data_IF_521244572721
#
_entry.id   IF_521244572721
#
_cell.length_a   1.000
_cell.length_b   1.000
_cell.length_c   1.000
_cell.angle_alpha   90.00
_cell.angle_beta   90.00
_cell.angle_gamma   90.00
#
_symmetry.space_group_name_H-M   'P 1'
#
loop_
_entity.id
_entity.type
_entity.pdbx_description
1 polymer ?
#
# COMPACT_ATOMS: atom_id res chain seq x y z
N UNK A 1 8.59 12.93 -9.38
CA UNK A 1 7.30 12.44 -8.79
C UNK A 1 7.23 11.48 -8.00
N UNK A 2 7.12 12.09 -6.87
CA UNK A 2 6.93 10.66 -5.74
C UNK A 2 5.84 9.68 -5.94
N UNK A 3 5.68 8.59 -5.87
CA UNK A 3 4.83 7.56 -5.80
C UNK A 3 4.33 6.93 -4.41
N UNK A 4 3.16 7.24 -3.87
CA UNK A 4 2.64 7.05 -2.35
C UNK A 4 1.92 5.55 -2.53
N UNK A 5 2.35 4.97 -2.06
CA UNK A 5 1.39 3.50 -2.03
C UNK A 5 0.69 3.34 -0.49
N UNK A 6 -0.02 3.27 -0.61
CA UNK A 6 -0.86 2.97 0.66
C UNK A 6 -1.11 1.31 0.98
N UNK A 7 -0.63 1.17 1.62
CA UNK A 7 -0.86 -0.51 2.14
C UNK A 7 -1.62 -1.29 3.32
N UNK A 8 -2.84 -1.13 2.78
CA UNK A 8 -4.28 -1.35 4.06
C UNK A 8 -4.15 -2.47 4.50
N UNK A 9 -4.07 -3.26 5.20
CA UNK A 9 -4.56 -4.39 6.24
C UNK A 9 -6.01 -4.37 6.02
N UNK A 10 -6.23 -4.95 5.18
CA UNK A 10 -7.74 -5.52 5.26
C UNK A 10 -8.20 -6.86 6.02
N UNK A 11 -7.54 -7.12 6.68
CA UNK A 11 -7.43 -8.97 7.33
C UNK A 11 -9.02 -8.72 8.25
N UNK A 12 -9.00 -9.61 9.17
CA UNK A 12 -10.70 -9.44 9.43
C UNK A 12 -10.41 -9.35 10.93
N UNK A 13 -8.89 -8.65 11.58
CA UNK A 13 -8.65 -8.15 12.77
C UNK A 13 -8.73 -7.08 12.88
N UNK A 14 -8.79 -6.04 11.57
CA UNK A 14 -9.55 -4.86 11.37
C UNK A 14 -11.13 -4.57 11.80
N UNK A 15 -11.52 -5.17 12.15
CA UNK A 15 -12.48 -5.11 12.64
C UNK A 15 -13.21 -4.75 14.21
N UNK A 16 -11.72 -5.31 14.43
CA UNK A 16 -12.07 -4.16 16.31
C UNK A 16 -12.30 -3.21 16.35
N UNK A 17 -13.34 -2.86 17.22
CA UNK A 17 -14.01 -1.29 17.41
C UNK A 17 -12.82 -0.67 18.71
N UNK A 18 -13.02 0.53 18.45
CA UNK A 18 -12.55 1.69 19.00
C UNK A 18 -13.08 2.01 20.16
N UNK A 19 -12.69 2.79 21.33
CA UNK A 19 -13.72 4.13 22.00
C UNK A 19 -14.80 4.61 21.05
N UNK A 20 -14.42 4.87 20.05
CA UNK A 20 -15.27 5.86 19.13
C UNK A 20 -16.30 4.82 18.60
N UNK A 21 -16.59 3.82 18.97
CA UNK A 21 -17.55 3.07 17.90
C UNK A 21 -17.23 2.80 16.55
N UNK A 22 -16.13 3.17 16.05
CA UNK A 22 -15.90 2.81 14.80
C UNK A 22 -14.22 1.96 14.69
N UNK A 23 -14.85 1.37 13.40
CA UNK A 23 -13.31 0.27 13.70
C UNK A 23 -12.45 0.52 12.76
N UNK A 24 -10.99 -0.16 13.11
CA UNK A 24 -9.30 0.22 12.78
C UNK A 24 -9.34 0.42 11.24
N UNK A 25 -10.82 -0.66 10.52
CA UNK A 25 -10.14 -0.56 9.10
C UNK A 25 -11.06 1.51 8.74
N UNK A 26 -12.06 1.77 9.29
CA UNK A 26 -12.55 3.04 9.11
C UNK A 26 -11.72 4.25 9.34
N UNK A 27 -10.86 4.13 10.19
CA UNK A 27 -9.82 4.84 10.63
C UNK A 27 -8.94 4.77 9.97
N UNK A 28 -8.38 3.58 9.57
CA UNK A 28 -7.23 3.84 8.10
C UNK A 28 -7.73 4.33 6.94
N UNK A 29 -8.68 4.15 6.69
CA UNK A 29 -9.67 4.99 5.36
C UNK A 29 -9.51 6.49 5.60
N UNK A 30 -10.26 7.01 6.56
CA UNK A 30 -10.28 8.63 7.39
C UNK A 30 -9.07 8.72 7.56
N UNK A 31 -7.79 7.89 8.13
CA UNK A 31 -6.61 8.85 8.35
C UNK A 31 -5.87 9.33 6.27
N UNK A 32 -6.30 8.09 5.51
CA UNK A 32 -5.61 8.08 4.17
C UNK A 32 -6.37 9.67 3.35
N UNK A 33 -7.91 9.29 4.12
CA UNK A 33 -8.30 10.93 3.26
C UNK A 33 -7.70 12.06 3.73
N UNK A 34 -7.89 12.08 5.23
CA UNK A 34 -6.96 13.44 5.59
C UNK A 34 -5.39 13.73 4.85
N UNK A 35 -4.79 12.59 5.24
CA UNK A 35 -3.67 12.42 4.25
C UNK A 35 -3.64 12.99 3.00
N UNK A 36 -4.14 12.89 2.30
CA UNK A 36 -4.68 13.42 0.96
C UNK A 36 -4.99 14.81 1.11
N UNK A 37 -5.58 15.16 1.78
CA UNK A 37 -6.47 16.22 1.81
C UNK A 37 -5.18 17.83 2.37
N UNK A 38 -4.82 16.86 3.25
CA UNK A 38 -3.56 17.70 3.61
C UNK A 38 -2.32 18.02 3.00
N UNK A 39 -2.07 16.78 2.12
CA UNK A 39 -1.27 16.75 1.11
C UNK A 39 -1.34 17.29 0.06
N UNK A 40 -2.72 17.88 -0.60
CA UNK A 40 -3.09 18.59 -1.51
C UNK A 40 -3.09 19.97 -1.42
N UNK A 41 -2.98 20.27 -0.24
CA UNK A 41 -2.45 21.69 -0.45
C UNK A 41 -1.49 22.56 -0.91
N UNK A 42 -0.34 21.45 -0.79
CA UNK A 42 0.94 21.40 -1.55
C UNK A 42 1.06 21.35 -2.50
N UNK A 43 1.41 22.43 -2.98
CA UNK A 43 1.39 23.09 -4.60
C UNK A 43 2.69 21.41 -5.54
N UNK A 44 3.62 20.67 -4.43
CA UNK A 44 4.34 19.72 -5.01
C UNK A 44 3.54 18.69 -5.57
N UNK A 45 2.75 18.56 -4.59
CA UNK A 45 2.15 17.48 -4.73
C UNK A 45 0.91 17.02 -6.30
N UNK A 46 0.83 18.21 -6.95
CA UNK A 46 0.54 17.79 -8.38
C UNK A 46 1.05 16.68 -9.07
N UNK A 47 2.48 16.48 -9.21
CA UNK A 47 2.63 15.16 -9.84
C UNK A 47 2.43 13.93 -8.94
N UNK A 48 1.82 13.74 -7.85
CA UNK A 48 1.96 12.61 -6.96
C UNK A 48 1.10 11.70 -7.04
N UNK A 49 1.72 10.36 -7.63
CA UNK A 49 0.88 8.99 -7.71
C UNK A 49 0.52 8.63 -6.48
N UNK A 50 -0.85 7.84 -6.18
CA UNK A 50 -1.33 7.20 -5.46
C UNK A 50 -1.24 5.77 -5.68
N UNK A 51 -1.13 4.85 -5.15
CA UNK A 51 -1.76 3.38 -5.59
C UNK A 51 -2.04 2.70 -3.80
N UNK A 52 -3.11 2.04 -4.09
CA UNK A 52 -3.77 1.30 -2.96
C UNK A 52 -3.56 -0.46 -2.91
N UNK A 53 -2.93 -0.97 -2.36
CA UNK A 53 -2.56 -2.44 -1.72
C UNK A 53 -3.20 -2.51 -0.60
N UNK A 54 -3.79 -3.71 -0.71
CA UNK A 54 -4.76 -4.23 0.76
C UNK A 54 -4.39 -6.17 0.41
N UNK A 55 -4.13 -6.95 1.58
CA UNK A 55 -4.22 -8.04 1.78
C UNK A 55 -4.60 -9.32 1.21
N UNK A 56 -5.08 -9.40 0.52
CA UNK A 56 -5.78 -10.22 -0.70
C UNK A 56 -4.28 -10.61 -1.60
N UNK A 57 -4.37 -12.10 -2.30
CA UNK A 57 -3.71 -12.51 -2.62
C UNK A 57 -3.34 -11.74 -4.33
N UNK A 58 -2.68 -11.61 -4.99
CA UNK A 58 -2.28 -10.83 -6.14
C UNK A 58 -2.85 -12.13 -7.30
N UNK A 59 -3.97 -11.02 -8.33
CA UNK A 59 -3.91 -9.78 -8.63
C UNK A 59 -4.62 -9.24 -7.68
N UNK A 60 -5.77 -9.70 -7.44
CA UNK A 60 -6.93 -8.87 -6.54
C UNK A 60 -6.60 -8.08 -5.82
N UNK A 61 -4.83 -7.99 -4.81
CA UNK A 61 -4.38 -7.55 -3.89
C UNK A 61 -4.67 -6.04 -4.30
N UNK A 62 -3.90 -5.42 -6.00
CA UNK A 62 -4.38 -4.12 -6.07
C UNK A 62 -5.28 -4.06 -6.68
N UNK A 63 -5.53 -3.09 -5.76
CA UNK A 63 -6.61 -2.14 -6.18
C UNK A 63 -6.53 -1.06 -6.44
N UNK A 64 -5.72 0.23 -7.29
CA UNK A 64 -5.40 1.18 -7.70
C UNK A 64 -3.59 0.86 -8.30
N UNK A 65 -3.33 0.81 -9.19
CA UNK A 65 -1.75 0.94 -9.75
C UNK A 65 -1.89 2.22 -10.60
N UNK A 66 -0.60 1.30 -11.45
CA UNK A 66 0.20 2.79 -12.38
C UNK A 66 -0.85 3.36 -13.45
N UNK A 67 -1.56 2.94 -13.77
CA UNK A 67 -2.74 3.56 -15.03
C UNK A 67 -3.67 4.07 -14.29
N UNK A 68 -4.34 4.25 -12.75
CA UNK A 68 -5.78 4.38 -12.13
C UNK A 68 -5.53 5.84 -12.35
N UNK A 69 -6.73 6.42 -11.90
CA UNK A 69 -7.47 7.87 -11.32
C UNK A 69 -7.46 8.50 -9.94
N UNK A 70 -7.14 9.44 -9.81
CA UNK A 70 -7.42 9.83 -8.33
C UNK A 70 -8.88 9.36 -7.63
N UNK A 71 -9.87 9.11 -8.57
CA UNK A 71 -11.47 9.20 -8.57
C UNK A 71 -11.63 7.53 -8.21
N UNK A 72 -10.40 6.30 -9.18
CA UNK A 72 -10.44 4.89 -8.89
C UNK A 72 -10.02 4.78 -7.45
N UNK A 73 -9.11 5.38 -7.34
CA UNK A 73 -8.19 5.05 -5.89
C UNK A 73 -9.76 5.22 -4.67
N UNK A 74 -9.83 6.80 -4.72
CA UNK A 74 -10.87 7.15 -3.48
C UNK A 74 -12.36 5.76 -3.19
N UNK A 75 -12.54 5.52 -4.70
CA UNK A 75 -13.64 4.63 -5.08
C UNK A 75 -13.08 3.14 -4.48
N UNK A 76 -12.18 2.38 -4.55
CA UNK A 76 -11.60 1.18 -3.90
C UNK A 76 -11.15 1.50 -2.53
N UNK A 77 -10.57 2.70 -2.04
CA UNK A 77 -10.55 2.93 -0.66
C UNK A 77 -11.87 3.09 -0.07
N UNK A 78 -13.09 3.51 -0.57
CA UNK A 78 -14.29 3.64 0.31
C UNK A 78 -14.82 2.25 0.48
N UNK A 79 -14.64 1.05 -0.94
CA UNK A 79 -15.20 0.03 -0.73
C UNK A 79 -14.34 -1.20 -0.31
N UNK A 80 -13.22 -1.02 0.66
CA UNK A 80 -12.57 -1.85 1.17
C UNK A 80 -13.25 -2.30 2.31
N UNK A 81 -13.35 -3.71 2.42
CA UNK A 81 -13.75 -4.85 3.76
C UNK A 81 -12.58 -5.04 4.19
N UNK A 82 -12.42 -5.36 5.71
CA UNK A 82 -12.37 -6.19 6.60
C UNK A 82 -12.33 -7.56 6.60
N UNK A 83 -11.71 -8.40 5.91
CA UNK A 83 -12.11 -9.66 5.75
C UNK A 83 -10.73 -10.81 5.54
N UNK A 84 -10.99 -11.73 6.08
CA UNK A 84 -9.27 -12.96 4.92
C UNK A 84 -8.10 -12.06 6.56
N UNK A 85 -7.42 -12.96 5.97
CA UNK A 85 -5.69 -13.03 7.06
C UNK A 85 -4.63 -12.10 6.60
N UNK A 86 -3.80 -12.11 7.97
CA UNK A 86 -3.04 -10.91 7.94
C UNK A 86 -1.71 -10.96 6.91
N UNK A 87 -1.25 -11.31 5.87
CA UNK A 87 -1.06 -12.17 4.72
C UNK A 87 0.50 -10.94 4.06
N UNK A 88 0.68 -9.83 5.45
CA UNK A 88 1.92 -8.64 5.00
C UNK A 88 2.81 -9.09 4.38
N UNK A 89 3.54 -9.90 4.51
CA UNK A 89 4.96 -10.33 3.62
C UNK A 89 4.38 -10.35 2.18
N UNK A 90 3.40 -11.21 1.80
CA UNK A 90 2.83 -11.63 0.49
C UNK A 90 2.36 -9.85 0.14
N UNK A 91 1.54 -9.40 0.55
CA UNK A 91 1.59 -8.03 0.32
C UNK A 91 2.60 -6.92 0.12
N UNK A 92 3.63 -7.16 0.99
CA UNK A 92 4.82 -6.10 0.75
C UNK A 92 5.68 -6.41 -0.40
N UNK A 93 5.59 -8.11 -0.41
CA UNK A 93 6.19 -8.38 -1.92
C UNK A 93 5.73 -7.59 -3.15
N UNK A 94 4.35 -8.16 -3.21
CA UNK A 94 3.54 -7.52 -4.25
C UNK A 94 3.77 -6.23 -4.35
N UNK A 95 3.48 -4.91 -3.19
CA UNK A 95 3.90 -3.74 -3.41
C UNK A 95 5.22 -3.46 -3.78
N UNK A 96 6.14 -4.18 -3.67
CA UNK A 96 7.74 -3.47 -4.23
C UNK A 96 7.85 -4.32 -5.89
N UNK A 97 7.04 -5.65 -6.07
CA UNK A 97 6.67 -6.06 -7.49
C UNK A 97 6.26 -4.62 -8.58
N UNK A 98 5.20 -4.00 -7.74
CA UNK A 98 4.34 -3.25 -8.34
C UNK A 98 5.22 -2.04 -8.48
N UNK A 99 5.92 -1.52 -7.73
CA UNK A 99 7.32 -0.34 -7.33
C UNK A 99 8.00 -0.61 -8.94
N UNK A 100 8.89 -1.51 -8.73
CA UNK A 100 9.82 -2.21 -9.69
C UNK A 100 9.54 -2.28 -11.08
N UNK A 101 8.01 -2.63 -11.44
CA UNK A 101 7.99 -3.05 -12.81
C UNK A 101 8.48 -1.42 -13.60
N UNK A 102 8.15 -0.46 -13.21
CA UNK A 102 8.52 1.05 -14.02
C UNK A 102 9.94 1.08 -14.12
N UNK A 103 10.29 0.45 -12.93
CA UNK A 103 12.23 0.91 -12.59
C UNK A 103 13.33 0.39 -13.73
N UNK A 104 12.62 -0.77 -14.44
CA UNK A 104 13.23 -1.68 -15.50
C UNK A 104 12.86 -1.22 -16.83
N UNK A 105 11.50 -0.47 -17.19
CA UNK A 105 10.68 0.10 -18.17
C UNK A 105 11.83 1.65 -18.40
N UNK A 106 11.30 2.38 -17.60
CA UNK A 106 12.47 3.39 -17.42
C UNK A 106 13.83 3.49 -17.61
N UNK A 107 14.52 2.37 -17.57
CA UNK A 107 15.97 1.82 -17.36
C UNK A 107 16.65 3.12 -16.37
N UNK A 108 16.39 3.40 -15.37
CA UNK A 108 16.64 3.73 -14.00
C UNK A 108 18.06 2.38 -13.37
N UNK A 109 17.53 1.39 -13.31
CA UNK A 109 18.11 0.59 -12.45
C UNK A 109 19.21 -0.10 -14.16
N UNK A 110 20.08 0.58 -14.30
CA UNK A 110 20.92 -0.14 -15.85
C UNK A 110 22.40 -0.83 -15.36
N UNK A 111 22.22 -2.42 -14.99
CA UNK A 111 22.68 -2.93 -14.60
C UNK A 111 23.72 -3.24 -16.07
N UNK A 112 25.17 -3.41 -15.35
CA UNK A 112 26.18 -3.03 -16.53
C UNK A 112 26.63 -1.59 -17.04
N UNK A 113 26.24 -0.76 -16.14
CA UNK A 113 26.52 1.01 -16.79
C UNK A 113 26.21 1.68 -15.88
N UNK A 114 27.06 1.19 -14.66
CA UNK A 114 26.71 2.29 -13.25
C UNK A 114 25.86 2.01 -12.87
N UNK A 115 25.67 3.20 -11.58
CA UNK A 115 24.64 3.34 -11.11
C UNK A 115 24.19 5.03 -11.40
N UNK A 116 23.24 5.76 -11.75
CA UNK A 116 23.72 6.99 -11.79
C UNK A 116 21.96 7.75 -10.95
N UNK A 117 23.21 8.08 -9.75
CA UNK A 117 22.43 8.70 -8.41
C UNK A 117 20.85 9.76 -8.50
N UNK A 118 20.63 10.52 -9.72
CA UNK A 118 20.41 11.53 -10.31
C UNK A 118 18.87 10.69 -10.85
N UNK A 119 18.73 9.43 -11.12
CA UNK A 119 17.88 9.12 -11.99
C UNK A 119 16.95 8.27 -10.22
N UNK A 120 15.85 8.99 -10.03
CA UNK A 120 15.73 9.07 -8.75
C UNK A 120 13.52 8.69 -9.15
N UNK A 121 13.47 7.49 -9.38
CA UNK A 121 11.96 7.14 -8.56
C UNK A 121 11.64 7.27 -6.88
N UNK A 122 10.85 7.99 -6.54
CA UNK A 122 11.44 8.11 -5.44
C UNK A 122 9.26 7.50 -4.55
N UNK A 123 9.44 6.50 -3.95
CA UNK A 123 8.32 5.62 -3.56
C UNK A 123 8.45 5.87 -2.43
N UNK A 124 7.13 5.90 -1.46
CA UNK A 124 7.04 5.74 -0.25
C UNK A 124 5.81 4.55 0.34
N UNK A 125 6.02 3.79 1.17
CA UNK A 125 4.74 2.50 1.24
C UNK A 125 4.67 2.97 2.38
N UNK A 126 2.99 2.83 2.63
CA UNK A 126 2.55 3.44 4.32
C UNK A 126 1.80 1.91 4.44
N UNK A 127 2.00 1.54 5.43
CA UNK A 127 1.49 -0.07 5.63
C UNK A 127 1.05 0.92 7.06
N UNK A 128 -0.86 0.24 6.82
CA UNK A 128 -1.76 0.83 8.35
C UNK A 128 -2.40 -1.05 8.26
N UNK A 129 -1.67 -1.54 9.63
CA UNK A 129 -1.98 -2.48 10.38
C UNK A 129 -2.58 -2.43 11.84
N UNK A 130 -3.31 -3.30 12.21
CA UNK A 130 -3.66 -3.34 13.74
C UNK A 130 -2.75 -3.27 14.42
N UNK A 131 -1.45 -4.29 14.33
CA UNK A 131 -0.87 -4.19 15.30
C UNK A 131 -0.82 -5.47 15.93
N UNK A 132 -1.15 -6.48 15.76
CA UNK A 132 -1.81 -7.56 15.88
C UNK A 132 -0.91 -8.64 15.80
N UNK A 133 -0.82 -9.51 16.01
CA UNK A 133 -0.35 -11.06 15.80
C UNK A 133 -0.40 -11.71 14.23
N UNK A 134 0.57 -11.82 13.63
CA UNK A 134 0.89 -12.27 11.85
C UNK A 134 -0.02 -13.65 12.11
N UNK A 135 -1.09 -13.55 10.59
CA UNK A 135 -2.03 -14.63 10.75
C UNK A 135 -1.93 -15.33 9.35
N UNK A 136 -1.23 -16.90 9.03
CA UNK A 136 -0.90 -17.31 8.02
C UNK A 136 -2.57 -18.06 8.13
N UNK A 137 -2.42 -18.85 6.64
CA UNK A 137 -3.29 -19.88 7.10
C UNK A 137 -2.64 -21.56 7.76
N UNK A 138 -1.83 -21.64 8.19
CA UNK A 138 -1.00 -22.60 8.85
C UNK A 138 -0.97 -22.12 10.07
N UNK A 139 -0.23 -21.01 10.58
CA UNK A 139 0.01 -20.36 11.91
C UNK A 139 -0.19 -18.88 11.99
N UNK A 140 0.08 -18.76 13.26
CA UNK A 140 0.39 -17.00 13.96
C UNK A 140 1.78 -17.00 13.54
N UNK A 141 2.78 -16.32 13.13
CA UNK A 141 3.44 -15.59 12.75
C UNK A 141 4.07 -14.80 13.88
N UNK A 142 5.27 -15.30 14.89
CA UNK A 142 6.12 -13.99 15.14
C UNK A 142 7.22 -13.37 14.68
N UNK A 143 7.44 -13.45 13.18
CA UNK A 143 8.70 -12.97 12.94
C UNK A 143 8.07 -12.74 11.12
N UNK A 144 8.10 -11.44 10.98
CA UNK A 144 7.91 -11.04 8.90
C UNK A 144 9.17 -11.49 8.20
N UNK A 145 8.74 -12.76 7.85
CA UNK A 145 9.62 -13.06 6.82
C UNK A 145 8.86 -12.75 5.61
N UNK A 146 9.70 -11.89 4.93
CA UNK A 146 9.45 -11.44 2.87
C UNK A 146 9.02 -12.99 2.10
N UNK A 147 8.50 -13.21 1.94
CA UNK A 147 8.75 -14.40 0.82
C UNK A 147 9.67 -13.55 -0.55
N UNK A 148 10.90 -14.30 -0.83
CA UNK A 148 11.44 -14.09 -2.16
C UNK A 148 11.13 -15.03 -3.13
#
# INVERSE_FOLDING_TARGET
MPVLLFLIDTSASMNQRTHLGTTYLDIAKGAVETFMKLRGRDPASRGDRYMLVNFEDAPFGIKAGWKESHATFMTELRNLQATGLTTVGQSLRTSFDLLNLNRLVTGIDNYGQGRNPFFLEPAIIIAISDGNKLTSSNSVQDELHLPL
#
